data_IF_263620949397
#
_entry.id   IF_263620949397
#
_cell.length_a   1.000
_cell.length_b   1.000
_cell.length_c   1.000
_cell.angle_alpha   90.00
_cell.angle_beta   90.00
_cell.angle_gamma   90.00
#
_symmetry.space_group_name_H-M   'P 1'
#
loop_
_entity.id
_entity.type
_entity.pdbx_description
1 polymer ?
#
# COMPACT_ATOMS: atom_id res chain seq x y z
N UNK A 1 17.18 13.16 2.11
CA UNK A 1 16.33 11.61 1.48
C UNK A 1 17.17 10.88 0.83
N UNK A 2 17.00 9.39 1.21
CA UNK A 2 17.61 8.54 0.09
C UNK A 2 17.09 7.80 -1.06
N UNK A 3 17.59 8.34 -2.25
CA UNK A 3 16.42 8.44 -3.43
C UNK A 3 16.42 6.32 -3.79
N UNK A 4 16.90 5.87 -3.33
CA UNK A 4 17.06 3.88 -3.19
C UNK A 4 16.79 3.90 -2.48
N UNK A 5 16.20 4.25 -1.21
CA UNK A 5 15.53 3.38 0.01
C UNK A 5 13.99 2.94 -0.19
N UNK A 6 13.66 1.60 0.02
CA UNK A 6 12.62 0.95 -0.36
C UNK A 6 11.48 1.74 0.27
N UNK A 7 10.09 1.95 -0.20
CA UNK A 7 8.61 2.52 0.64
C UNK A 7 8.39 1.35 1.38
N UNK A 8 8.05 0.98 2.44
CA UNK A 8 7.14 0.09 3.37
C UNK A 8 5.90 0.07 3.04
N UNK A 9 4.88 -0.62 2.60
CA UNK A 9 3.91 -0.59 1.78
C UNK A 9 2.74 -1.76 2.93
N UNK A 10 2.15 -0.62 3.66
CA UNK A 10 1.43 -1.93 4.78
C UNK A 10 -0.14 -1.98 3.85
N UNK A 11 -0.67 -2.92 4.35
CA UNK A 11 -1.97 -3.74 3.83
C UNK A 11 -2.70 -4.71 4.41
N UNK A 12 -3.57 -4.55 4.56
CA UNK A 12 -4.77 -6.15 5.31
C UNK A 12 -4.62 -7.14 4.10
N UNK A 13 -4.12 -7.62 5.17
CA UNK A 13 -3.74 -9.54 4.33
C UNK A 13 -5.59 -10.09 4.44
N UNK A 14 -5.80 -10.20 4.90
CA UNK A 14 -7.85 -10.49 5.41
C UNK A 14 -8.52 -9.82 4.29
N UNK A 15 -8.45 -8.62 3.68
CA UNK A 15 -9.27 -7.83 2.90
C UNK A 15 -8.63 -7.97 1.24
N UNK A 16 -9.51 -9.02 0.82
CA UNK A 16 -9.75 -9.35 -0.76
C UNK A 16 -9.83 -8.13 -1.55
N UNK A 17 -10.07 -7.15 -1.51
CA UNK A 17 -9.84 -5.39 -1.72
C UNK A 17 -8.81 -5.23 -1.76
N UNK A 18 -8.04 -5.06 -0.68
CA UNK A 18 -6.92 -4.70 -0.10
C UNK A 18 -5.96 -5.21 -0.98
N UNK A 19 -5.90 -6.50 -0.88
CA UNK A 19 -4.52 -7.62 -1.20
C UNK A 19 -4.56 -7.16 -3.32
N UNK A 20 -6.07 -7.22 -3.66
CA UNK A 20 -5.83 -6.98 -5.20
C UNK A 20 -5.24 -5.43 -5.53
N UNK A 21 -5.90 -4.13 -4.71
CA UNK A 21 -5.57 -2.77 -4.97
C UNK A 21 -3.75 -2.66 -4.63
N UNK A 22 -3.04 -3.45 -4.14
CA UNK A 22 -1.64 -3.57 -3.98
C UNK A 22 -1.30 -4.24 -4.86
N UNK A 23 -1.43 -5.23 -5.49
CA UNK A 23 -1.38 -6.04 -6.81
C UNK A 23 -1.18 -5.41 -8.06
N UNK A 24 -2.49 -4.85 -7.97
CA UNK A 24 -2.37 -3.77 -8.87
C UNK A 24 -1.08 -2.50 -8.45
N UNK A 25 -1.38 -1.85 -8.16
CA UNK A 25 0.13 -0.85 -7.94
C UNK A 25 1.29 -1.73 -7.76
N UNK A 26 1.86 -3.12 -8.05
CA UNK A 26 3.19 -3.97 -8.08
C UNK A 26 3.22 -4.05 -9.33
N UNK A 27 2.39 -3.30 -10.38
CA UNK A 27 1.97 -3.28 -12.03
C UNK A 27 3.13 -2.44 -12.61
N UNK A 28 3.78 -1.40 -11.82
CA UNK A 28 4.31 -0.25 -11.80
C UNK A 28 5.02 -0.01 -10.71
N UNK A 29 5.81 -0.86 -10.19
CA UNK A 29 6.87 -1.10 -9.35
C UNK A 29 8.03 -1.53 -10.45
N UNK A 30 8.20 -1.24 -11.18
CA UNK A 30 9.53 -1.86 -12.06
C UNK A 30 10.79 -2.29 -11.36
N UNK A 31 10.92 -1.23 -10.66
CA UNK A 31 12.29 -1.28 -10.22
C UNK A 31 12.39 -1.64 -8.35
N UNK A 32 10.97 -2.16 -8.26
CA UNK A 32 11.08 -3.10 -6.72
C UNK A 32 10.93 -2.17 -5.59
N UNK A 33 10.33 -0.81 -5.74
CA UNK A 33 10.51 0.30 -4.66
C UNK A 33 10.05 -0.31 -3.46
N UNK A 34 8.68 -1.21 -4.16
CA UNK A 34 7.79 -1.32 -2.44
C UNK A 34 8.21 -2.24 -2.04
N UNK A 35 8.01 -2.39 -0.95
CA UNK A 35 8.34 -3.47 -0.05
C UNK A 35 6.78 -3.52 1.04
N UNK A 36 6.17 -5.09 0.74
CA UNK A 36 4.93 -5.36 1.02
C UNK A 36 4.88 -5.79 2.12
N UNK A 37 4.06 -5.37 3.63
CA UNK A 37 4.01 -6.11 5.22
C UNK A 37 2.48 -5.66 5.11
N UNK A 38 2.06 -7.56 5.72
CA UNK A 38 0.78 -7.39 5.99
C UNK A 38 0.78 -6.39 7.23
N UNK A 39 -0.44 -6.02 8.04
CA UNK A 39 -0.58 -5.12 8.91
C UNK A 39 -0.36 -5.91 10.25
N UNK A 40 -1.45 -7.53 9.93
CA UNK A 40 -1.62 -8.85 10.87
C UNK A 40 0.05 -9.17 10.87
N UNK A 41 1.25 -8.83 10.46
CA UNK A 41 2.27 -9.49 10.38
C UNK A 41 3.11 -8.86 11.72
N UNK A 42 4.04 -9.86 12.45
CA UNK A 42 4.64 -9.00 13.59
C UNK A 42 5.38 -7.43 13.17
N UNK A 43 5.79 -7.55 11.67
CA UNK A 43 6.74 -6.55 11.28
C UNK A 43 6.06 -5.45 11.32
N UNK A 44 4.55 -6.06 10.73
CA UNK A 44 3.55 -4.77 11.07
C UNK A 44 3.28 -4.18 12.23
N UNK A 45 3.15 -5.04 13.04
CA UNK A 45 2.78 -4.18 14.63
C UNK A 45 3.74 -3.53 15.21
N UNK A 46 4.57 -4.31 15.10
CA UNK A 46 6.00 -3.07 15.53
C UNK A 46 6.24 -2.34 15.11
N UNK A 47 6.24 -1.91 13.13
CA UNK A 47 6.53 -0.92 12.99
C UNK A 47 4.97 0.26 12.65
N UNK A 48 3.93 -0.02 12.92
CA UNK A 48 3.08 0.59 13.09
C UNK A 48 2.53 0.94 14.59
N UNK A 49 3.41 0.36 15.02
CA UNK A 49 3.26 0.69 16.67
C UNK A 49 2.83 1.78 17.74
N UNK A 50 3.05 3.23 16.66
CA UNK A 50 2.43 4.26 17.15
C UNK A 50 1.21 5.13 16.74
N UNK A 51 0.57 3.91 15.62
CA UNK A 51 -0.64 3.89 15.11
C UNK A 51 -1.49 3.35 15.98
N UNK A 52 -2.85 3.94 16.50
CA UNK A 52 -3.39 3.28 17.70
C UNK A 52 -4.32 2.13 16.63
N UNK A 53 -4.52 1.19 17.16
CA UNK A 53 -4.72 -0.70 16.64
C UNK A 53 -6.20 -0.64 15.81
N UNK A 54 -7.09 0.44 16.55
CA UNK A 54 -8.36 0.18 15.76
C UNK A 54 -8.01 1.24 14.29
N UNK A 55 -6.82 2.10 14.69
CA UNK A 55 -6.63 2.81 13.17
C UNK A 55 -5.79 1.95 11.75
N UNK A 56 -5.00 1.17 12.66
CA UNK A 56 -3.87 0.17 11.55
C UNK A 56 -5.09 -0.52 10.37
N UNK A 57 -6.01 -1.08 10.66
CA UNK A 57 -7.21 -2.01 10.02
C UNK A 57 -7.95 -0.70 9.23
N UNK A 58 -8.09 0.21 9.56
CA UNK A 58 -8.88 1.17 9.26
C UNK A 58 -8.65 2.09 7.69
N UNK A 59 -7.09 1.99 7.63
CA UNK A 59 -6.85 2.29 6.17
C UNK A 59 -5.19 1.37 6.06
N UNK A 60 -4.98 1.77 4.25
CA UNK A 60 -3.41 1.05 4.88
C UNK A 60 -2.58 2.06 4.66
N UNK A 61 -1.01 1.99 5.09
CA UNK A 61 -0.13 2.73 5.61
C UNK A 61 0.91 2.51 4.47
N UNK A 62 1.70 3.80 4.56
CA UNK A 62 3.44 3.98 4.20
C UNK A 62 4.16 4.35 4.71
N UNK A 63 5.21 4.01 5.23
CA UNK A 63 6.33 4.46 5.96
C UNK A 63 7.55 4.64 4.62
N UNK A 64 7.91 5.84 4.21
CA UNK A 64 8.92 5.74 2.96
C UNK A 64 10.43 6.48 3.92
N UNK A 65 11.06 6.53 2.70
CA UNK A 65 12.53 6.22 2.80
C UNK A 65 13.37 7.38 4.20
N UNK A 66 12.64 8.30 4.32
CA UNK A 66 12.79 8.87 5.30
C UNK A 66 12.43 8.79 6.72
N UNK A 67 11.43 7.55 6.86
CA UNK A 67 11.15 6.95 8.04
C UNK A 67 9.41 7.64 8.02
N UNK A 68 9.09 8.74 7.58
CA UNK A 68 7.63 9.57 7.54
C UNK A 68 6.36 8.46 7.16
N UNK A 69 5.64 8.65 8.05
CA UNK A 69 4.23 7.68 8.34
C UNK A 69 3.29 8.37 7.24
N UNK A 70 2.54 7.82 6.21
CA UNK A 70 1.65 8.23 5.77
C UNK A 70 0.16 7.33 5.87
N UNK A 71 -1.02 7.65 5.90
CA UNK A 71 -1.64 7.05 6.44
C UNK A 71 -3.29 6.98 4.94
N UNK A 72 -3.82 6.34 4.35
CA UNK A 72 -4.84 6.40 3.52
C UNK A 72 -4.79 6.82 2.01
N UNK A 73 -5.39 8.18 1.83
CA UNK A 73 -5.34 8.71 0.83
C UNK A 73 -3.86 9.65 0.35
N UNK A 74 -3.05 10.09 1.92
CA UNK A 74 -2.04 10.89 1.87
C UNK A 74 -0.52 9.87 1.56
N UNK A 75 -1.15 8.21 1.23
CA UNK A 75 0.12 7.94 1.07
C UNK A 75 0.25 8.10 -0.23
N UNK A 76 -0.65 8.53 -1.41
CA UNK A 76 -1.30 8.04 -3.13
C UNK A 76 0.37 9.04 -3.74
N UNK A 77 0.29 10.45 -2.72
CA UNK A 77 1.56 11.41 -3.50
C UNK A 77 2.77 10.91 -3.40
N UNK A 78 3.44 10.13 -2.03
CA UNK A 78 5.06 9.70 -1.65
C UNK A 78 4.90 8.63 -2.78
N UNK A 79 3.45 7.78 -2.99
CA UNK A 79 3.73 6.60 -3.96
C UNK A 79 3.56 6.51 -5.17
N UNK A 80 3.17 7.32 -5.67
CA UNK A 80 2.95 7.73 -6.93
C UNK A 80 4.69 8.22 -7.17
N UNK A 81 5.39 9.10 -6.51
CA UNK A 81 6.72 9.62 -6.41
C UNK A 81 7.91 8.77 -6.94
N UNK A 82 7.84 7.84 -6.28
CA UNK A 82 8.47 6.67 -6.00
C UNK A 82 8.42 5.73 -6.95
N UNK A 83 7.64 5.91 -7.98
CA UNK A 83 7.56 5.34 -8.91
C UNK A 83 7.41 5.62 -10.50
N UNK A 84 8.25 5.60 -11.48
CA UNK A 84 8.79 6.22 -12.45
C UNK A 84 7.86 6.15 -13.55
N UNK A 85 6.94 5.65 -13.57
CA UNK A 85 5.81 5.81 -14.24
C UNK A 85 4.80 6.33 -14.12
N UNK A 86 4.30 6.87 -12.73
CA UNK A 86 3.59 7.66 -12.07
C UNK A 86 3.99 8.95 -11.40
N UNK A 87 5.38 9.10 -11.52
CA UNK A 87 6.06 10.09 -10.89
C UNK A 87 5.46 11.56 -11.13
N UNK A 88 5.35 12.25 -12.27
CA UNK A 88 4.79 13.15 -13.29
C UNK A 88 3.73 13.23 -12.17
N UNK A 89 2.83 12.54 -11.86
CA UNK A 89 0.98 12.57 -11.11
C UNK A 89 1.27 12.91 -9.71
N UNK A 90 2.68 12.56 -9.28
CA UNK A 90 2.54 13.38 -7.55
C UNK A 90 2.63 14.60 -7.55
N UNK A 91 2.85 15.60 -8.21
CA UNK A 91 2.61 17.21 -7.81
C UNK A 91 0.73 17.02 -7.59
N UNK A 92 0.69 16.73 -8.87
CA UNK A 92 -1.13 17.21 -8.54
C UNK A 92 -1.68 16.17 -7.38
N UNK A 93 -1.69 15.56 -6.84
CA UNK A 93 -2.04 14.40 -6.05
C UNK A 93 -1.86 15.03 -4.80
N UNK A 94 -0.38 15.60 -4.55
CA UNK A 94 -0.12 16.68 -3.45
C UNK A 94 -1.71 17.73 -3.03
N UNK A 95 -1.39 18.50 -5.09
CA UNK A 95 -2.42 19.72 -5.04
C UNK A 95 -4.05 19.24 -4.49
N UNK A 96 -4.30 18.10 -4.82
CA UNK A 96 -5.65 17.28 -4.55
C UNK A 96 -5.55 16.31 -3.72
N UNK A 97 -4.95 16.71 -2.11
CA UNK A 97 -4.67 15.82 -0.93
C UNK A 97 -6.13 15.70 -1.04
N UNK A 98 -6.87 16.68 -0.16
CA UNK A 98 -8.01 16.66 0.13
C UNK A 98 -9.24 15.92 -0.48
N UNK A 99 -9.47 16.01 -1.78
CA UNK A 99 -9.82 15.28 -2.74
C UNK A 99 -9.81 13.39 -2.95
N UNK A 100 -8.59 13.45 -2.59
CA UNK A 100 -7.83 12.05 -2.57
C UNK A 100 -8.44 11.21 -1.04
N UNK A 101 -7.91 11.93 -0.32
CA UNK A 101 -8.41 11.24 1.11
C UNK A 101 -9.73 11.27 1.09
N UNK A 102 -10.63 11.86 0.65
CA UNK A 102 -11.97 11.90 0.86
C UNK A 102 -12.61 10.46 -0.04
N UNK A 103 -11.97 10.51 -1.45
CA UNK A 103 -11.96 9.22 -2.74
C UNK A 103 -11.99 7.90 -1.78
N UNK A 104 -10.57 8.43 -1.01
CA UNK A 104 -10.35 7.51 -0.21
C UNK A 104 -10.83 6.86 0.82
N UNK A 105 -11.02 7.58 1.50
CA UNK A 105 -12.35 7.29 2.77
C UNK A 105 -13.43 6.27 2.04
N UNK A 106 -14.05 7.23 1.30
CA UNK A 106 -15.33 6.60 0.32
C UNK A 106 -15.42 5.09 0.53
N UNK A 107 -13.77 4.93 -0.56
CA UNK A 107 -13.44 3.61 -0.88
C UNK A 107 -13.43 2.37 0.10
N UNK A 108 -12.42 2.90 0.71
CA UNK A 108 -12.36 1.60 2.19
C UNK A 108 -13.19 1.90 3.05
N UNK A 109 -14.67 2.84 3.53
CA UNK A 109 -15.23 2.24 4.10
C UNK A 109 -16.52 1.30 3.32
N UNK A 110 -16.12 1.09 2.13
CA UNK A 110 -17.13 0.10 1.10
C UNK A 110 -16.31 -0.93 0.72
N UNK A 111 -14.92 -1.13 1.27
CA UNK A 111 -14.37 -2.23 0.70
C UNK A 111 -14.36 -3.24 0.58
N UNK A 112 -15.12 -3.96 1.52
CA UNK A 112 -15.93 -5.23 1.55
C UNK A 112 -16.57 -5.54 0.15
N UNK A 113 -17.79 -4.32 -0.10
CA UNK A 113 -18.67 -4.47 -1.48
C UNK A 113 -17.84 -4.45 -2.60
N UNK A 114 -16.62 -3.43 -2.44
CA UNK A 114 -15.63 -3.75 -3.60
C UNK A 114 -14.86 -4.87 -4.03
N UNK A 115 -14.62 -5.81 -2.70
CA UNK A 115 -14.11 -7.22 -2.17
C UNK A 115 -15.29 -8.17 -3.69
N UNK A 116 -16.25 -8.04 -3.34
CA UNK A 116 -17.10 -8.46 -3.99
C UNK A 116 -17.39 -8.71 -5.29
N UNK A 117 -17.02 -7.48 -5.74
CA UNK A 117 -16.73 -7.68 -7.39
C UNK A 117 -15.56 -7.68 -8.21
N UNK A 118 -14.29 -8.03 -7.28
CA UNK A 118 -13.22 -8.71 -7.82
C UNK A 118 -13.14 -10.12 -7.82
N UNK A 119 -13.38 -10.90 -9.04
CA UNK A 119 -13.74 -12.04 -9.31
C UNK A 119 -12.45 -13.03 -8.47
N UNK A 120 -12.69 -13.95 -8.37
CA UNK A 120 -12.02 -14.85 -7.98
C UNK A 120 -10.69 -15.22 -8.82
N UNK A 121 -10.84 -15.39 -10.30
CA UNK A 121 -9.32 -15.54 -10.54
C UNK A 121 -8.89 -13.84 -10.60
N UNK A 122 -9.66 -12.78 -10.21
CA UNK A 122 -8.60 -11.52 -10.04
C UNK A 122 -8.02 -12.11 -8.97
N UNK A 123 -8.07 -12.35 -7.63
CA UNK A 123 -8.16 -12.50 -6.82
C UNK A 123 -6.73 -13.05 -6.24
N UNK A 124 -6.59 -14.62 -7.02
CA UNK A 124 -5.35 -15.51 -6.92
C UNK A 124 -4.42 -14.86 -7.83
N UNK A 125 -4.77 -14.02 -8.93
CA UNK A 125 -3.63 -13.21 -9.38
C UNK A 125 -3.07 -12.34 -8.68
N UNK A 126 -4.13 -11.85 -7.85
CA UNK A 126 -3.22 -10.91 -6.66
C UNK A 126 -2.52 -11.65 -6.12
N UNK A 127 -2.87 -12.75 -5.16
CA UNK A 127 -2.33 -13.38 -4.17
C UNK A 127 -1.01 -13.96 -5.09
N UNK A 128 -0.93 -14.54 -5.76
CA UNK A 128 0.18 -15.02 -6.48
C UNK A 128 0.97 -13.41 -7.28
N UNK A 129 0.96 -12.60 -7.38
CA UNK A 129 1.49 -11.54 -7.40
C UNK A 129 2.55 -10.86 -6.11
N UNK A 130 1.75 -11.00 -5.00
CA UNK A 130 2.16 -10.17 -3.80
C UNK A 130 3.05 -11.48 -3.25
N UNK A 131 2.90 -12.77 -3.46
CA UNK A 131 3.93 -13.67 -2.89
C UNK A 131 4.86 -13.69 -3.57
N UNK A 132 5.31 -13.64 -4.93
CA UNK A 132 6.26 -13.21 -5.77
C UNK A 132 7.10 -12.11 -5.52
N UNK A 133 6.29 -11.64 -5.38
CA UNK A 133 7.02 -10.14 -4.90
C UNK A 133 7.57 -10.32 -3.50
N UNK A 134 7.27 -10.49 -2.42
CA UNK A 134 7.79 -10.69 -1.50
C UNK A 134 8.99 -11.80 -1.16
N UNK A 135 8.58 -12.51 -1.85
CA UNK A 135 9.72 -13.73 -1.93
C UNK A 135 11.19 -13.01 -2.89
N UNK A 136 10.76 -12.46 -3.72
CA UNK A 136 12.10 -11.33 -4.25
C UNK A 136 12.86 -10.51 -3.21
N UNK A 137 12.00 -9.91 -2.35
CA UNK A 137 13.09 -9.43 -1.20
C UNK A 137 13.64 -10.17 -0.13
N UNK A 138 13.16 -11.45 -0.07
CA UNK A 138 14.09 -12.37 0.84
C UNK A 138 13.18 -12.31 2.00
N UNK A 139 13.45 -13.56 2.74
CA UNK A 139 13.02 -13.38 4.27
C UNK A 139 13.44 -12.20 5.57
N UNK A 140 13.85 -11.36 4.60
CA UNK A 140 14.44 -10.30 5.85
C UNK A 140 13.45 -9.37 6.53
N UNK A 141 12.30 -9.69 6.71
CA UNK A 141 11.17 -9.19 7.08
C UNK A 141 10.15 -10.20 8.15
N UNK A 142 10.96 -11.21 8.75
CA UNK A 142 10.48 -11.87 9.59
C UNK A 142 10.48 -11.12 11.31
#
# INVERSE_FOLDING_TARGET
MQPDAPLLVFYDEDCGYCRWSVARLLRFDRDRRLRLIPIQSPAGERLLADVAPELRLASAHLIDGDGQLFSGGDAAAPIAAALPSLAPTAPLLRRLSRPVNASYKLVAANREQFGRLVGSSSRERADRAIAAHRAAFGSEAQ
#
